data_IF_156795576139
#
_entry.id   IF_156795576139
#
_cell.length_a   1.000
_cell.length_b   1.000
_cell.length_c   1.000
_cell.angle_alpha   90.00
_cell.angle_beta   90.00
_cell.angle_gamma   90.00
#
_symmetry.space_group_name_H-M   'P 1'
#
loop_
_entity.id
_entity.type
_entity.pdbx_description
1 polymer ?
#
# COMPACT_ATOMS: atom_id res chain seq x y z
N UNK A 1 -17.51 -12.19 -11.88
CA UNK A 1 -18.87 -11.48 -11.35
C UNK A 1 -19.08 -10.73 -12.12
N UNK A 2 -20.60 -10.69 -12.80
CA UNK A 2 -21.18 -9.56 -14.01
C UNK A 2 -21.59 -8.36 -13.38
N UNK A 3 -21.37 -7.27 -14.38
CA UNK A 3 -21.94 -6.46 -13.98
C UNK A 3 -22.94 -6.08 -14.85
N UNK A 4 -24.01 -5.18 -13.98
CA UNK A 4 -25.24 -5.66 -14.42
C UNK A 4 -25.47 -5.06 -15.99
N UNK A 5 -26.34 -5.27 -16.50
CA UNK A 5 -26.60 -5.07 -18.65
C UNK A 5 -26.16 -3.13 -19.05
N UNK A 6 -25.40 -3.24 -19.71
CA UNK A 6 -24.27 -2.06 -20.18
C UNK A 6 -23.39 -1.71 -19.91
N UNK A 7 -23.16 -1.95 -18.68
CA UNK A 7 -21.97 -1.76 -17.42
C UNK A 7 -20.45 -2.36 -18.38
N UNK A 8 -19.36 -0.77 -18.12
CA UNK A 8 -18.67 -0.88 -19.18
C UNK A 8 -17.56 -2.29 -18.13
N UNK A 9 -17.31 -3.32 -18.73
CA UNK A 9 -16.49 -3.90 -18.03
C UNK A 9 -15.01 -4.00 -18.19
N UNK A 10 -14.26 -4.09 -16.41
CA UNK A 10 -12.74 -4.16 -16.58
C UNK A 10 -12.49 -5.64 -17.08
N UNK A 11 -11.10 -6.12 -17.50
CA UNK A 11 -10.45 -7.20 -17.42
C UNK A 11 -9.40 -6.87 -16.07
N UNK A 12 -9.75 -8.11 -14.80
CA UNK A 12 -9.09 -7.43 -13.51
C UNK A 12 -8.12 -8.63 -13.22
N UNK A 13 -6.50 -8.42 -12.49
CA UNK A 13 -5.61 -8.86 -12.75
C UNK A 13 -5.48 -9.01 -11.67
N UNK A 14 -5.15 -9.77 -10.57
CA UNK A 14 -4.57 -9.64 -8.76
C UNK A 14 -3.14 -10.56 -9.16
N UNK A 15 -2.73 -9.31 -8.70
CA UNK A 15 -1.09 -9.41 -8.83
C UNK A 15 -0.38 -9.98 -7.60
N UNK A 16 0.63 -10.71 -7.34
CA UNK A 16 1.24 -10.96 -6.04
C UNK A 16 2.58 -10.46 -5.66
N UNK A 17 3.05 -9.71 -4.88
CA UNK A 17 4.48 -9.42 -5.29
C UNK A 17 5.18 -10.84 -4.60
N UNK A 18 6.73 -10.55 -4.82
CA UNK A 18 7.51 -11.57 -4.32
C UNK A 18 7.73 -11.66 -2.83
N UNK A 19 7.25 -13.14 -2.43
CA UNK A 19 7.30 -13.43 -1.08
C UNK A 19 5.96 -13.55 -0.26
N UNK A 20 5.34 -13.72 -1.53
CA UNK A 20 4.00 -14.46 -0.57
C UNK A 20 3.79 -15.80 -0.88
N UNK A 21 2.95 -16.29 -0.19
CA UNK A 21 3.11 -18.05 0.25
C UNK A 21 2.10 -18.50 -1.53
N UNK A 22 1.43 -17.52 -2.18
CA UNK A 22 0.73 -18.46 -3.41
C UNK A 22 1.58 -18.28 -4.65
N UNK A 23 3.24 -17.51 -4.53
CA UNK A 23 3.96 -17.08 -5.91
C UNK A 23 5.51 -17.05 -5.15
N UNK A 24 5.58 -18.07 -4.22
CA UNK A 24 6.86 -18.27 -3.44
C UNK A 24 8.07 -18.97 -4.11
N UNK A 25 8.77 -17.52 -5.08
CA UNK A 25 9.73 -18.05 -6.32
C UNK A 25 10.85 -18.95 -5.80
N UNK A 26 11.02 -18.92 -4.04
CA UNK A 26 11.73 -19.65 -3.53
C UNK A 26 11.32 -20.52 -2.36
N UNK A 27 12.02 -21.25 -1.85
CA UNK A 27 11.91 -22.53 -0.48
C UNK A 27 12.74 -21.48 0.61
N UNK A 28 12.02 -20.39 1.41
CA UNK A 28 12.82 -19.75 2.47
C UNK A 28 13.62 -20.81 3.14
N UNK A 29 13.22 -22.63 3.52
CA UNK A 29 14.47 -22.97 3.92
C UNK A 29 15.57 -22.93 3.02
N UNK A 30 15.43 -24.04 2.09
CA UNK A 30 16.47 -24.23 0.60
C UNK A 30 17.25 -23.08 0.38
N UNK A 31 16.82 -21.66 0.20
CA UNK A 31 17.35 -20.96 0.03
C UNK A 31 16.88 -19.39 0.72
N UNK A 32 17.36 -19.61 1.80
CA UNK A 32 17.40 -18.19 2.78
C UNK A 32 18.29 -16.73 2.48
N UNK A 33 19.26 -16.98 1.50
CA UNK A 33 19.88 -15.88 1.13
C UNK A 33 19.02 -15.13 -0.24
N UNK A 34 18.19 -16.17 -0.92
CA UNK A 34 17.46 -15.08 -1.72
C UNK A 34 16.43 -13.80 -1.03
N UNK A 35 16.10 -14.61 -0.13
CA UNK A 35 15.15 -13.39 1.10
C UNK A 35 15.90 -12.13 1.12
N UNK A 36 16.81 -11.67 0.63
CA UNK A 36 17.70 -10.15 0.37
C UNK A 36 16.70 -9.34 -0.55
N UNK A 37 15.56 -8.51 -0.65
CA UNK A 37 14.94 -7.68 -1.34
C UNK A 37 14.37 -6.87 -0.08
N UNK A 38 13.88 -5.40 -0.90
CA UNK A 38 12.94 -4.04 0.10
C UNK A 38 12.00 -3.82 -0.94
N UNK A 39 11.77 -2.31 -0.32
CA UNK A 39 10.14 -2.11 -1.08
C UNK A 39 10.78 -1.68 -2.51
N UNK A 40 12.07 -1.20 -2.31
CA UNK A 40 12.67 -0.46 -3.61
C UNK A 40 12.64 -1.97 -4.62
N UNK A 41 12.75 -3.11 -4.51
CA UNK A 41 12.17 -4.08 -5.94
C UNK A 41 11.52 -4.44 -6.15
N UNK A 42 10.27 -4.24 -5.29
CA UNK A 42 8.96 -3.86 -5.85
C UNK A 42 8.51 -2.94 -6.56
N UNK A 43 8.91 -1.68 -6.46
CA UNK A 43 9.00 -0.84 -7.08
C UNK A 43 9.66 -1.12 -8.70
N UNK A 44 11.03 -1.23 -8.76
CA UNK A 44 11.83 -1.52 -9.42
C UNK A 44 11.81 -2.59 -10.85
N UNK A 45 11.35 -3.77 -10.17
CA UNK A 45 11.30 -4.71 -10.88
C UNK A 45 9.73 -5.65 -10.82
N UNK A 46 9.15 -5.97 -9.51
CA UNK A 46 7.86 -6.18 -9.18
C UNK A 46 7.03 -5.57 -10.14
N UNK A 47 6.81 -4.10 -9.69
CA UNK A 47 6.06 -3.47 -10.82
C UNK A 47 6.03 -3.49 -12.07
N UNK A 48 7.29 -2.80 -12.56
CA UNK A 48 7.53 -3.22 -14.32
C UNK A 48 6.86 -4.40 -14.71
N UNK A 49 7.67 -5.55 -14.26
CA UNK A 49 6.97 -7.24 -14.60
C UNK A 49 5.56 -7.42 -14.78
N UNK A 50 5.00 -6.71 -13.86
CA UNK A 50 3.36 -7.06 -13.63
C UNK A 50 3.02 -6.34 -14.78
N UNK A 51 3.09 -4.68 -14.30
CA UNK A 51 2.45 -3.70 -16.24
C UNK A 51 2.78 -4.61 -17.38
N UNK A 52 3.98 -4.96 -17.81
CA UNK A 52 4.51 -6.28 -18.77
C UNK A 52 3.88 -6.88 -19.01
N UNK A 53 3.37 -7.79 -18.15
CA UNK A 53 2.35 -9.02 -18.25
C UNK A 53 1.24 -8.71 -18.74
N UNK A 54 0.66 -7.74 -17.74
CA UNK A 54 -0.40 -7.43 -17.88
C UNK A 54 -0.52 -7.24 -19.64
N UNK A 55 0.09 -6.01 -20.28
CA UNK A 55 -0.23 -5.50 -21.77
C UNK A 55 0.38 -7.13 -22.65
N UNK A 56 1.06 -7.88 -22.27
CA UNK A 56 1.41 -9.04 -23.16
C UNK A 56 0.27 -9.52 -22.94
N UNK A 57 -0.13 -9.94 -22.28
CA UNK A 57 -1.53 -11.21 -22.26
C UNK A 57 -2.64 -10.81 -21.97
N UNK A 58 -3.12 -9.37 -21.88
CA UNK A 58 -4.54 -8.77 -21.48
C UNK A 58 -5.04 -9.25 -22.71
N UNK A 59 -6.55 -9.11 -22.88
CA UNK A 59 -7.60 -8.92 -24.00
C UNK A 59 -7.02 -8.04 -25.47
N UNK A 60 -5.97 -7.30 -24.74
CA UNK A 60 -5.75 -6.10 -25.50
C UNK A 60 -4.48 -6.22 -26.62
N UNK A 61 -3.93 -7.41 -26.12
CA UNK A 61 -2.76 -7.80 -26.97
C UNK A 61 -2.52 -7.15 -27.87
N UNK A 62 -1.45 -6.67 -28.25
CA UNK A 62 -0.95 -5.65 -29.37
C UNK A 62 -0.91 -3.93 -29.39
N UNK A 63 -1.70 -3.51 -28.78
CA UNK A 63 -1.77 -2.25 -28.13
C UNK A 63 -0.62 -2.19 -26.81
N UNK A 64 -0.25 -1.18 -26.51
CA UNK A 64 0.20 -1.13 -25.11
C UNK A 64 -0.93 0.38 -23.96
N UNK A 65 -1.93 -0.45 -23.51
CA UNK A 65 -2.76 -0.05 -23.15
C UNK A 65 -2.18 0.65 -21.66
N UNK A 66 -2.58 2.03 -21.18
CA UNK A 66 -2.30 1.96 -19.87
C UNK A 66 -3.72 1.48 -19.28
N UNK A 67 -3.00 0.97 -17.63
CA UNK A 67 -3.22 0.21 -16.78
C UNK A 67 -4.55 1.10 -15.66
N UNK A 68 -5.32 0.84 -15.08
CA UNK A 68 -5.93 1.43 -13.97
C UNK A 68 -4.94 0.20 -12.88
N UNK A 69 -4.52 0.62 -12.27
CA UNK A 69 -3.63 0.41 -10.65
C UNK A 69 -4.70 0.56 -9.18
N UNK A 70 -5.18 -0.36 -9.07
CA UNK A 70 -6.38 -0.29 -7.55
C UNK A 70 -4.85 -0.93 -6.94
N UNK A 71 -4.35 -0.56 -6.09
CA UNK A 71 -3.41 -0.20 -4.31
C UNK A 71 -3.86 0.09 -3.19
N UNK A 72 -3.77 -0.59 -2.01
CA UNK A 72 -4.00 -0.77 -0.83
C UNK A 72 -2.68 -1.13 0.19
N UNK A 73 -2.77 0.02 1.00
CA UNK A 73 -1.50 0.30 1.80
C UNK A 73 -0.22 0.57 1.22
N UNK A 74 0.46 -0.36 1.18
CA UNK A 74 2.15 -0.87 0.32
C UNK A 74 1.68 -0.67 -1.26
N UNK A 75 0.53 -1.28 -1.22
CA UNK A 75 0.47 -1.68 -2.73
C UNK A 75 0.05 -0.31 -3.37
N UNK A 76 -0.64 1.15 -2.30
CA UNK A 76 -0.48 2.61 -3.08
C UNK A 76 0.57 3.04 -3.46
N UNK A 77 1.45 2.88 -2.27
CA UNK A 77 2.49 3.07 -1.74
C UNK A 77 3.55 3.39 -3.43
N UNK A 78 3.68 1.79 -3.51
CA UNK A 78 4.22 1.49 -4.57
C UNK A 78 4.21 1.95 -5.94
N UNK A 79 2.42 2.06 -6.44
CA UNK A 79 2.31 2.85 -7.46
C UNK A 79 2.46 4.58 -7.35
N UNK A 80 2.50 5.12 -6.27
CA UNK A 80 3.21 6.15 -6.02
C UNK A 80 4.50 6.56 -6.35
N UNK A 81 5.50 5.96 -6.38
CA UNK A 81 6.88 6.25 -6.24
C UNK A 81 6.93 5.62 -7.51
N UNK A 82 6.40 4.15 -8.04
CA UNK A 82 6.79 4.37 -9.77
C UNK A 82 6.10 5.27 -10.33
N UNK A 83 5.36 5.58 -10.56
CA UNK A 83 4.50 6.74 -11.28
C UNK A 83 5.07 8.10 -11.01
N UNK A 84 5.74 8.60 -10.32
CA UNK A 84 7.21 9.67 -10.59
C UNK A 84 7.43 9.68 -12.11
N UNK A 85 7.98 8.32 -12.33
CA UNK A 85 8.21 7.78 -13.61
C UNK A 85 7.80 7.52 -14.58
N UNK A 86 7.31 6.66 -14.62
CA UNK A 86 6.62 6.03 -15.11
C UNK A 86 5.21 5.96 -15.77
N UNK A 87 4.66 7.50 -15.36
CA UNK A 87 3.27 7.43 -15.06
C UNK A 87 2.59 7.73 -16.88
N UNK A 88 3.12 7.21 -17.59
CA UNK A 88 2.70 6.86 -18.49
C UNK A 88 1.82 5.47 -18.38
N UNK A 89 2.24 4.63 -17.77
CA UNK A 89 1.75 3.41 -17.89
C UNK A 89 0.20 3.09 -17.03
N UNK A 90 0.15 4.34 -16.32
CA UNK A 90 -1.08 4.31 -15.61
C UNK A 90 -2.26 5.31 -16.37
N UNK A 91 -3.61 4.26 -16.54
CA UNK A 91 -4.71 5.28 -16.51
C UNK A 91 -5.40 6.26 -15.63
N UNK A 92 -4.66 5.63 -14.20
CA UNK A 92 -5.39 6.21 -13.32
C UNK A 92 -4.62 5.33 -12.36
N UNK A 93 -4.77 5.78 -10.69
CA UNK A 93 -4.81 4.91 -9.96
C UNK A 93 -5.17 5.18 -8.98
N UNK A 94 -5.94 4.26 -8.13
CA UNK A 94 -6.89 4.25 -6.64
C UNK A 94 -6.17 3.54 -5.77
N UNK A 95 -6.07 4.40 -4.50
CA UNK A 95 -4.81 4.24 -3.37
C UNK A 95 -6.07 3.54 -2.34
N UNK A 96 -5.94 3.12 -1.53
CA UNK A 96 -6.85 2.37 -0.39
C UNK A 96 -5.69 2.76 0.63
N UNK A 97 -6.51 3.57 1.77
CA UNK A 97 -5.25 3.70 2.95
C UNK A 97 -3.41 3.46 2.88
N UNK A 98 -3.49 4.26 2.12
CA UNK A 98 -1.58 4.38 1.22
C UNK A 98 -0.62 5.36 1.91
N UNK A 99 -0.63 5.43 3.12
CA UNK A 99 0.84 6.23 3.31
C UNK A 99 1.82 6.70 2.64
N UNK A 100 2.48 8.17 2.79
CA UNK A 100 3.60 8.60 2.61
C UNK A 100 4.29 9.10 3.54
N UNK A 101 3.48 10.04 4.29
CA UNK A 101 4.04 10.44 5.09
C UNK A 101 4.82 10.36 6.46
N UNK A 102 4.22 9.68 6.96
CA UNK A 102 4.58 8.73 8.25
C UNK A 102 4.77 9.35 9.57
N UNK A 103 3.95 9.94 9.74
CA UNK A 103 3.56 11.13 10.88
C UNK A 103 3.37 10.99 11.70
N UNK A 104 2.34 10.28 11.97
CA UNK A 104 0.58 9.95 12.57
C UNK A 104 1.02 8.39 12.63
N UNK A 105 1.92 7.83 11.58
CA UNK A 105 2.08 6.39 12.08
C UNK A 105 2.70 5.84 13.22
N UNK A 106 2.50 4.73 13.82
CA UNK A 106 3.20 4.40 15.12
C UNK A 106 2.40 5.13 16.20
N UNK A 107 1.80 6.53 16.73
CA UNK A 107 1.56 6.73 17.65
C UNK A 107 0.66 5.71 18.56
N UNK A 108 -0.15 4.59 18.07
CA UNK A 108 -0.63 3.22 18.87
C UNK A 108 0.30 2.43 18.97
N UNK A 109 1.95 2.66 18.57
CA UNK A 109 2.98 1.45 18.76
C UNK A 109 3.12 1.47 19.48
N UNK A 110 3.24 0.23 20.51
CA UNK A 110 4.27 0.36 21.92
C UNK A 110 5.44 0.46 22.02
N UNK A 111 5.78 1.55 23.01
CA UNK A 111 7.10 1.50 23.49
C UNK A 111 7.99 0.86 22.67
N UNK A 112 8.26 -0.09 23.44
CA UNK A 112 9.23 -1.42 23.14
C UNK A 112 9.41 -1.61 21.41
N UNK A 113 8.36 -1.69 20.87
CA UNK A 113 8.65 -1.96 19.54
C UNK A 113 9.12 -0.63 18.59
N UNK A 114 8.93 0.52 19.02
CA UNK A 114 9.47 2.23 18.79
C UNK A 114 11.04 1.71 18.72
N UNK A 115 11.92 1.06 20.10
CA UNK A 115 12.91 0.71 19.90
C UNK A 115 13.51 -0.08 19.21
N UNK A 116 13.35 -1.73 19.40
CA UNK A 116 13.59 -2.62 18.21
C UNK A 116 13.47 -2.41 16.58
N UNK A 117 12.87 -1.30 16.42
CA UNK A 117 12.93 -0.73 15.00
C UNK A 117 14.53 -0.20 14.51
N UNK A 118 15.25 -0.05 15.37
CA UNK A 118 16.49 0.65 15.57
C UNK A 118 17.46 -0.73 14.88
N UNK A 119 17.08 -1.72 15.38
CA UNK A 119 18.01 -2.89 15.85
C UNK A 119 17.67 -3.70 14.59
N UNK A 120 17.05 -3.61 13.61
CA UNK A 120 16.62 -4.57 12.47
C UNK A 120 18.04 -4.61 11.42
N UNK A 121 18.51 -5.71 11.16
CA UNK A 121 19.87 -6.16 10.21
C UNK A 121 19.31 -5.67 9.01
N UNK A 122 20.06 -4.48 8.66
CA UNK A 122 19.45 -3.54 7.55
C UNK A 122 20.41 -3.65 6.47
N UNK A 123 21.75 -4.83 6.53
CA UNK A 123 22.72 -5.41 4.83
C UNK A 123 21.80 -6.30 4.33
N UNK A 124 21.78 -7.28 5.01
CA UNK A 124 20.98 -8.32 4.61
C UNK A 124 20.02 -8.72 4.93
N UNK A 125 18.93 -9.45 4.46
CA UNK A 125 17.88 -9.87 4.14
C UNK A 125 17.63 -11.22 4.97
N UNK A 126 17.00 -11.60 5.58
CA UNK A 126 16.35 -12.95 5.77
C UNK A 126 15.21 -13.38 6.24
N UNK A 127 14.39 -14.01 5.54
CA UNK A 127 13.55 -14.90 5.76
C UNK A 127 12.51 -14.92 7.04
N UNK A 128 11.54 -13.90 7.27
CA UNK A 128 10.76 -13.35 8.17
C UNK A 128 9.30 -13.86 8.04
N UNK A 129 8.87 -14.65 9.08
CA UNK A 129 7.68 -15.33 8.88
C UNK A 129 6.94 -14.62 9.99
N UNK A 130 6.36 -13.45 10.03
CA UNK A 130 6.15 -12.12 10.91
C UNK A 130 4.90 -12.28 11.68
N UNK A 131 4.33 -12.76 10.97
CA UNK A 131 3.02 -13.13 12.48
C UNK A 131 2.99 -13.97 12.68
N UNK A 132 3.67 -15.18 12.74
CA UNK A 132 4.01 -16.04 13.94
C UNK A 132 4.71 -15.49 14.81
N UNK A 133 5.59 -14.65 14.61
CA UNK A 133 6.83 -13.84 15.73
C UNK A 133 5.30 -12.75 16.84
N UNK A 134 4.18 -12.31 15.50
CA UNK A 134 2.99 -11.88 16.28
C UNK A 134 2.39 -12.31 17.50
N UNK A 135 1.59 -13.87 17.06
CA UNK A 135 1.11 -14.79 17.60
C UNK A 135 2.03 -15.04 18.97
N UNK A 136 3.51 -15.44 18.62
CA UNK A 136 3.75 -15.94 19.79
C UNK A 136 4.21 -15.17 20.81
N UNK A 137 4.20 -13.53 20.56
CA UNK A 137 4.31 -12.46 21.38
C UNK A 137 2.84 -12.26 21.87
N UNK A 138 1.73 -12.95 21.70
CA UNK A 138 0.61 -12.54 22.02
C UNK A 138 -0.39 -11.41 21.65
N UNK A 139 0.46 -10.46 20.29
CA UNK A 139 -0.01 -9.41 20.36
C UNK A 139 -1.05 -9.67 18.66
N UNK A 140 -1.59 -10.63 19.01
CA UNK A 140 -2.79 -10.84 17.62
C UNK A 140 -4.12 -9.43 18.21
N UNK A 141 -4.66 -9.60 19.22
CA UNK A 141 -5.87 -8.65 19.36
C UNK A 141 -5.27 -6.90 19.08
N UNK A 142 -3.83 -6.63 19.10
CA UNK A 142 -3.86 -5.37 19.59
C UNK A 142 -3.09 -4.72 17.88
N UNK A 143 -2.75 -6.58 17.11
CA UNK A 143 -2.83 -6.19 15.54
C UNK A 143 -4.45 -6.39 14.63
N UNK A 144 -5.16 -6.78 15.61
CA UNK A 144 -7.07 -6.90 15.02
C UNK A 144 -7.47 -5.52 15.05
N UNK A 145 -7.21 -4.78 16.26
CA UNK A 145 -7.66 -3.60 16.77
C UNK A 145 -7.57 -2.39 15.92
N UNK A 146 -6.00 -2.68 15.54
CA UNK A 146 -4.97 -1.52 14.77
C UNK A 146 -5.71 -1.49 13.45
N UNK A 147 -5.65 -2.81 13.17
CA UNK A 147 -6.62 -3.26 11.55
C UNK A 147 -7.44 -2.76 11.39
N UNK A 148 -8.92 -3.27 11.79
CA UNK A 148 -10.04 -3.63 11.56
C UNK A 148 -10.67 -2.88 12.42
N UNK A 149 -11.75 -2.40 12.07
CA UNK A 149 -13.12 -1.73 12.52
C UNK A 149 -13.95 -3.50 12.91
N UNK A 150 -13.80 -4.04 13.98
CA UNK A 150 -13.99 -5.48 14.24
C UNK A 150 -15.81 -5.09 13.96
N UNK A 151 -16.75 -4.08 14.17
CA UNK A 151 -18.35 -4.65 14.44
C UNK A 151 -18.59 -4.67 12.46
N UNK A 152 -16.96 -4.06 12.02
CA UNK A 152 -17.97 -3.77 10.49
C UNK A 152 -17.30 -5.14 9.68
N UNK A 153 -16.08 -6.04 9.77
CA UNK A 153 -15.90 -7.02 9.53
C UNK A 153 -16.71 -8.37 10.04
N UNK A 154 -17.12 -9.51 9.57
CA UNK A 154 -17.44 -10.87 9.23
C UNK A 154 -16.63 -11.64 10.31
N UNK A 155 -16.45 -12.06 11.21
CA UNK A 155 -15.26 -12.95 12.38
C UNK A 155 -14.70 -14.32 11.85
N UNK A 156 -15.14 -14.58 10.63
CA UNK A 156 -14.77 -15.48 9.49
C UNK A 156 -14.03 -15.02 8.39
N UNK A 157 -14.30 -14.11 8.04
CA UNK A 157 -13.41 -13.16 7.24
C UNK A 157 -12.49 -12.51 7.60
N UNK A 158 -12.31 -11.72 8.84
CA UNK A 158 -11.08 -11.51 9.28
C UNK A 158 -10.21 -12.20 10.11
N UNK A 159 -10.49 -13.82 10.43
CA UNK A 159 -9.79 -14.65 10.73
C UNK A 159 -9.09 -15.24 9.52
N UNK A 160 -9.66 -15.21 8.27
CA UNK A 160 -9.25 -15.96 6.84
C UNK A 160 -8.47 -14.88 6.47
N UNK A 161 -8.37 -14.01 6.60
CA UNK A 161 -7.62 -12.59 6.24
C UNK A 161 -6.43 -12.89 6.72
N UNK A 162 -6.72 -12.92 8.00
CA UNK A 162 -5.20 -13.26 9.19
C UNK A 162 -4.89 -14.40 8.50
N UNK A 163 -5.12 -15.20 8.52
CA UNK A 163 -4.16 -16.43 8.27
C UNK A 163 -3.94 -17.59 6.87
N UNK A 164 -5.03 -16.66 6.07
CA UNK A 164 -4.28 -16.95 4.32
C UNK A 164 -3.80 -15.35 4.24
N UNK A 165 -4.39 -14.66 3.73
CA UNK A 165 -3.80 -13.23 3.75
C UNK A 165 -2.50 -12.83 3.66
N UNK A 166 -2.08 -12.88 5.28
CA UNK A 166 -1.17 -11.98 6.26
C UNK A 166 0.07 -13.28 6.49
N UNK A 167 -0.29 -14.69 6.76
CA UNK A 167 0.51 -15.39 7.03
C UNK A 167 1.76 -16.03 5.91
N UNK A 168 2.40 -14.98 5.79
CA UNK A 168 3.98 -14.76 4.22
C UNK A 168 4.94 -14.86 4.96
N UNK A 169 5.80 -15.42 4.26
CA UNK A 169 7.53 -15.21 4.80
C UNK A 169 7.65 -14.37 3.72
N UNK A 170 8.46 -13.09 4.22
CA UNK A 170 8.60 -12.28 3.66
C UNK A 170 10.23 -11.79 3.62
N UNK A 171 11.06 -10.77 2.88
CA UNK A 171 12.29 -10.58 3.11
C UNK A 171 12.42 -9.58 4.63
N UNK A 172 12.47 -9.82 5.52
CA UNK A 172 13.28 -8.59 6.70
C UNK A 172 13.90 -7.69 6.55
N UNK A 173 13.93 -7.22 5.36
CA UNK A 173 14.38 -6.02 4.45
C UNK A 173 13.47 -5.14 4.41
N UNK A 174 12.46 -5.43 3.75
CA UNK A 174 11.39 -4.64 4.06
C UNK A 174 10.67 -3.99 4.90
N UNK A 175 10.13 -4.72 6.37
CA UNK A 175 10.09 -4.52 7.48
C UNK A 175 10.85 -3.31 8.06
N UNK A 176 12.87 -3.27 7.78
CA UNK A 176 13.75 -2.52 7.91
C UNK A 176 13.20 -1.36 7.20
N UNK A 177 12.73 -1.30 5.95
CA UNK A 177 12.45 -0.45 4.96
C UNK A 177 10.95 0.35 5.50
N UNK A 178 10.15 0.15 6.02
CA UNK A 178 9.25 0.44 6.82
C UNK A 178 9.88 1.12 7.84
N UNK A 179 10.42 0.30 8.49
CA UNK A 179 11.12 1.09 9.92
C UNK A 179 12.19 2.28 9.31
N UNK A 180 12.71 2.53 8.49
CA UNK A 180 13.61 3.90 8.26
C UNK A 180 12.13 4.27 7.81
N UNK A 181 11.03 4.27 7.30
CA UNK A 181 10.36 5.35 6.74
C UNK A 181 8.93 6.05 8.52
N UNK A 182 9.48 5.32 9.40
CA UNK A 182 8.56 5.81 10.78
C UNK A 182 9.44 6.25 11.04
N UNK A 183 11.32 5.71 11.13
CA UNK A 183 12.10 6.48 11.70
C UNK A 183 12.91 8.29 11.37
N UNK A 184 12.20 8.08 10.02
CA UNK A 184 12.60 9.55 9.26
C UNK A 184 11.07 10.16 9.29
N UNK A 185 10.21 9.91 9.07
CA UNK A 185 8.52 10.27 8.67
C UNK A 185 8.95 10.72 7.00
N UNK A 186 9.46 9.58 6.38
CA UNK A 186 10.00 10.12 4.95
C UNK A 186 9.62 8.14 4.34
N UNK A 187 8.48 8.65 3.15
CA UNK A 187 8.55 7.34 1.97
C UNK A 187 9.73 7.49 0.99
N UNK A 188 10.91 6.66 1.31
CA UNK A 188 11.80 6.75 0.70
C UNK A 188 12.83 5.79 -0.09
N UNK A 189 13.70 5.63 -0.91
CA UNK A 189 14.58 4.86 -1.36
C UNK A 189 15.53 3.87 -0.39
N UNK A 190 15.72 2.98 -0.01
CA UNK A 190 16.45 2.47 0.95
C UNK A 190 18.00 2.92 0.57
N UNK A 191 18.57 3.51 2.17
CA UNK A 191 19.51 4.12 2.14
C UNK A 191 21.04 3.70 1.60
N UNK A 192 21.77 4.23 1.14
CA UNK A 192 22.70 3.01 0.78
C UNK A 192 23.37 2.75 2.18
N UNK A 193 23.75 3.42 3.30
CA UNK A 193 24.24 3.46 4.38
C UNK A 193 23.14 3.98 5.30
N UNK A 194 22.39 2.83 5.82
CA UNK A 194 20.81 3.26 6.80
C UNK A 194 21.56 3.48 8.22
N UNK A 195 22.83 3.36 8.86
CA UNK A 195 23.55 3.71 9.96
C UNK A 195 23.70 5.22 9.94
N UNK A 196 24.31 5.61 9.16
CA UNK A 196 24.82 7.14 8.35
C UNK A 196 23.45 7.91 8.31
N UNK A 197 22.63 7.66 7.78
CA UNK A 197 21.14 8.10 7.87
C UNK A 197 20.42 8.32 8.88
N UNK A 198 20.64 7.63 9.78
CA UNK A 198 19.70 7.34 11.21
C UNK A 198 20.79 8.26 12.30
N UNK A 199 22.36 8.53 12.13
CA UNK A 199 23.30 9.29 12.89
C UNK A 199 23.27 10.94 12.73
N UNK A 200 22.78 10.84 11.52
CA UNK A 200 22.85 11.96 11.13
C UNK A 200 21.36 13.00 10.93
N UNK A 201 20.53 11.97 11.35
CA UNK A 201 18.84 12.66 11.16
C UNK A 201 19.13 14.06 11.82
N UNK A 202 19.55 14.23 13.09
CA UNK A 202 19.63 15.26 14.03
C UNK A 202 20.41 16.57 13.88
N UNK A 203 21.32 16.43 12.60
CA UNK A 203 21.77 17.49 12.12
C UNK A 203 21.51 17.73 10.29
N UNK A 204 21.01 18.74 10.19
CA UNK A 204 20.19 18.83 8.35
C UNK A 204 21.34 18.94 7.08
N UNK A 205 22.20 19.53 7.92
CA UNK A 205 22.85 19.68 6.83
C UNK A 205 23.97 18.64 6.49
N UNK A 206 24.46 17.64 7.46
CA UNK A 206 25.06 16.08 7.05
C UNK A 206 23.97 15.14 6.88
N UNK A 207 22.12 15.26 7.18
CA UNK A 207 21.85 14.35 7.00
C UNK A 207 21.10 14.34 5.36
N UNK A 208 21.52 15.78 5.01
CA UNK A 208 21.17 15.75 3.26
C UNK A 208 22.06 14.94 2.45
N UNK A 209 23.62 14.54 3.13
CA UNK A 209 24.42 13.86 2.03
C UNK A 209 23.72 12.54 2.08
N UNK A 210 23.42 11.91 3.33
CA UNK A 210 22.97 10.80 3.41
C UNK A 210 21.50 10.22 2.95
N UNK A 211 20.53 11.37 2.99
CA UNK A 211 19.69 11.22 2.35
C UNK A 211 19.20 10.29 1.51
N UNK A 212 18.21 8.78 1.31
CA UNK A 212 18.06 8.36 0.02
C UNK A 212 16.66 9.46 -0.93
N UNK A 213 16.76 9.37 -2.39
CA UNK A 213 15.45 9.60 -2.67
C UNK A 213 14.34 9.72 -2.28
N UNK A 214 13.58 10.83 -1.88
CA UNK A 214 12.21 10.91 -1.29
C UNK A 214 10.85 10.93 -2.01
N UNK A 215 10.28 9.83 -1.99
CA UNK A 215 9.07 10.00 -2.49
C UNK A 215 8.20 10.71 -2.01
N UNK A 216 8.17 10.80 -0.68
CA UNK A 216 7.13 11.95 0.02
C UNK A 216 7.32 13.26 -0.50
N UNK A 217 8.77 13.76 -0.63
CA UNK A 217 9.01 15.24 -0.96
C UNK A 217 8.76 15.63 -2.52
N UNK A 218 9.61 14.09 -3.14
CA UNK A 218 8.97 14.26 -4.75
C UNK A 218 7.75 14.08 -5.06
N UNK A 219 6.30 13.84 -4.52
CA UNK A 219 4.73 13.48 -5.27
C UNK A 219 4.45 14.01 -5.87
N UNK A 220 4.70 15.73 -5.72
CA UNK A 220 4.61 16.54 -6.88
C UNK A 220 4.78 16.21 -8.72
N UNK A 221 5.70 15.04 -8.57
CA UNK A 221 6.05 14.67 -9.85
C UNK A 221 5.40 13.37 -10.56
N UNK A 222 4.48 12.75 -9.49
CA UNK A 222 2.99 11.95 -9.55
C UNK A 222 1.73 12.82 -10.42
N UNK A 223 1.40 12.61 -12.06
CA UNK A 223 0.16 13.45 -11.83
C UNK A 223 -0.73 13.01 -12.67
N UNK A 224 -0.03 11.70 -12.62
CA UNK A 224 -1.64 10.44 -12.75
C UNK A 224 -2.75 10.61 -11.90
N UNK A 225 -3.29 10.58 -12.82
CA UNK A 225 -5.41 10.37 -12.31
C UNK A 225 -5.19 9.94 -11.20
N UNK A 226 -5.82 10.35 -9.95
CA UNK A 226 -5.72 9.89 -8.50
C UNK A 226 -7.31 9.62 -8.10
N UNK A 227 -7.58 8.37 -7.45
CA UNK A 227 -8.43 8.30 -6.35
C UNK A 227 -7.92 8.04 -5.14
N UNK A 228 -7.84 8.74 -3.85
CA UNK A 228 -7.35 8.54 -2.57
C UNK A 228 -8.31 8.66 -1.72
N UNK A 229 -8.57 7.34 -1.25
CA UNK A 229 -9.42 6.50 -0.31
C UNK A 229 -9.02 6.05 0.99
N UNK A 230 -9.45 7.07 1.78
CA UNK A 230 -9.19 6.96 3.49
C UNK A 230 -10.29 5.96 4.27
N UNK A 231 -9.98 5.24 5.47
CA UNK A 231 -11.12 4.98 6.15
C UNK A 231 -11.10 5.64 7.71
N UNK A 232 -12.35 6.16 7.83
CA UNK A 232 -12.64 6.74 9.10
C UNK A 232 -11.99 6.33 10.12
N UNK A 233 -12.33 5.05 10.60
CA UNK A 233 -11.55 4.37 11.55
C UNK A 233 -10.12 3.61 11.32
N UNK A 234 -9.53 4.37 10.36
CA UNK A 234 -8.06 4.07 10.10
C UNK A 234 -7.12 4.06 11.06
N UNK A 235 -6.66 3.17 12.11
CA UNK A 235 -5.70 3.39 12.78
C UNK A 235 -4.22 3.07 12.51
N UNK A 236 -4.26 2.29 11.36
CA UNK A 236 -2.93 1.62 10.54
C UNK A 236 -1.85 2.60 9.69
N UNK A 237 -2.76 3.42 8.77
CA UNK A 237 -2.70 4.14 7.92
C UNK A 237 -4.37 5.58 8.01
N UNK A 238 -3.87 6.23 9.11
CA UNK A 238 -5.14 7.39 9.24
C UNK A 238 -5.04 8.05 8.29
N UNK A 239 -6.67 8.95 8.02
CA UNK A 239 -6.79 9.79 7.00
C UNK A 239 -6.10 10.66 6.66
N UNK A 240 -5.43 11.31 7.75
CA UNK A 240 -4.44 12.44 7.89
C UNK A 240 -3.00 12.16 6.65
N UNK A 241 -3.20 10.59 6.50
CA UNK A 241 -1.47 9.90 5.79
C UNK A 241 -2.10 10.02 4.23
N UNK A 242 -3.38 9.76 4.65
CA UNK A 242 -3.51 9.68 3.02
C UNK A 242 -4.54 11.11 2.25
N UNK A 243 -4.75 11.88 3.31
CA UNK A 243 -5.11 13.15 2.72
C UNK A 243 -3.76 14.10 2.44
N UNK A 244 -2.58 13.76 3.08
CA UNK A 244 -1.11 13.99 2.82
C UNK A 244 -0.70 13.96 1.55
N UNK A 245 -0.95 12.41 1.24
CA UNK A 245 -0.63 11.92 -0.29
C UNK A 245 -1.34 12.80 -1.95
N UNK A 246 -3.02 13.08 -1.56
CA UNK A 246 -3.98 13.84 -2.26
C UNK A 246 -3.36 15.33 -2.34
N UNK A 247 -2.98 15.93 -1.33
CA UNK A 247 -2.90 17.17 -1.31
C UNK A 247 -1.03 17.49 -1.95
N UNK A 248 -0.12 16.55 -1.84
CA UNK A 248 1.16 17.07 -2.41
C UNK A 248 1.43 16.36 -3.83
N UNK A 249 0.24 15.77 -4.24
CA UNK A 249 0.50 15.22 -5.87
C UNK A 249 0.11 15.93 -6.99
N UNK A 250 1.46 16.17 -7.84
CA UNK A 250 1.04 17.38 -8.87
C UNK A 250 -0.03 16.70 -9.81
N UNK A 251 -0.53 15.50 -9.66
CA UNK A 251 -2.72 15.21 -10.43
C UNK A 251 -3.10 16.44 -10.47
N UNK A 252 -3.82 16.72 -11.41
CA UNK A 252 -4.63 18.25 -11.75
C UNK A 252 -6.14 17.32 -11.30
N UNK A 253 -6.11 15.58 -12.01
CA UNK A 253 -7.64 14.81 -12.02
C UNK A 253 -7.26 14.16 -10.72
N UNK A 254 -7.45 14.52 -9.74
CA UNK A 254 -7.49 13.92 -8.52
C UNK A 254 -8.83 14.11 -7.36
N UNK A 255 -9.13 13.12 -6.85
CA UNK A 255 -10.34 12.98 -6.14
C UNK A 255 -9.79 12.31 -4.54
N UNK A 256 -10.30 12.75 -3.57
CA UNK A 256 -10.20 12.50 -2.00
C UNK A 256 -11.60 11.56 -1.41
N UNK A 257 -11.87 10.90 -1.03
CA UNK A 257 -12.67 10.12 -0.45
C UNK A 257 -12.71 9.61 1.09
N UNK A 258 -13.41 9.84 2.01
CA UNK A 258 -13.04 9.55 3.52
C UNK A 258 -14.57 8.28 3.77
N UNK A 259 -14.49 6.72 3.78
CA UNK A 259 -15.26 6.06 4.47
C UNK A 259 -15.17 6.18 6.27
N UNK A 260 -15.83 7.40 6.32
CA UNK A 260 -16.28 7.52 7.97
C UNK A 260 -17.83 7.44 8.12
N UNK A 261 -18.43 6.83 9.22
CA UNK A 261 -20.05 6.58 9.57
C UNK A 261 -20.67 8.28 9.45
N UNK A 262 -21.73 8.44 8.91
CA UNK A 262 -22.33 9.61 8.75
C UNK A 262 -22.08 10.11 7.48
N UNK A 263 -21.05 9.93 6.77
CA UNK A 263 -20.23 10.67 5.27
C UNK A 263 -21.27 10.61 4.41
N UNK A 264 -22.11 11.07 3.54
CA UNK A 264 -21.82 10.61 1.97
C UNK A 264 -21.65 11.07 1.00
N UNK A 265 -21.01 10.05 0.21
CA UNK A 265 -20.43 9.48 -0.80
C UNK A 265 -20.92 9.74 -1.92
N UNK A 266 -21.21 10.61 -2.98
CA UNK A 266 -21.81 10.04 -4.06
C UNK A 266 -23.17 9.62 -3.96
N UNK A 267 -23.97 10.10 -3.43
CA UNK A 267 -25.43 9.68 -2.81
C UNK A 267 -25.36 8.68 -1.92
N UNK A 268 -24.37 8.16 -1.32
CA UNK A 268 -24.09 6.85 -0.56
C UNK A 268 -23.32 6.87 0.56
N UNK A 269 -24.86 7.18 1.66
CA UNK A 269 -24.46 7.24 3.28
C UNK A 269 -23.58 6.18 3.64
N UNK A 270 -22.65 6.66 4.17
CA UNK A 270 -21.57 5.39 4.81
C UNK A 270 -21.84 5.20 6.47
N UNK A 271 -22.07 3.67 6.40
CA UNK A 271 -22.84 2.93 8.15
C UNK A 271 -21.26 2.82 8.69
N UNK A 272 -20.48 3.09 8.82
CA UNK A 272 -19.72 2.72 9.48
C UNK A 272 -18.42 2.93 9.49
N UNK A 273 -17.22 3.45 10.40
CA UNK A 273 -15.78 4.13 10.54
C UNK A 273 -15.74 2.69 9.95
N UNK A 274 -14.51 2.70 8.48
CA UNK A 274 -13.80 1.49 8.05
C UNK A 274 -12.57 1.91 8.12
N UNK A 275 -12.32 0.61 9.17
CA UNK A 275 -10.70 0.64 9.51
C UNK A 275 -9.87 0.15 8.09
N UNK A 276 -8.52 -0.34 8.12
CA UNK A 276 -7.69 -0.38 8.04
C UNK A 276 -8.06 -1.51 6.45
N UNK A 277 -8.62 -2.62 6.94
CA UNK A 277 -8.96 -4.17 5.77
C UNK A 277 -10.31 -3.97 5.55
N UNK A 278 -11.30 -2.86 6.45
CA UNK A 278 -12.43 -2.43 6.09
C UNK A 278 -12.51 -1.99 4.92
N UNK A 279 -12.17 -1.28 3.96
CA UNK A 279 -12.17 -1.27 2.74
C UNK A 279 -12.04 -1.82 1.87
N UNK A 280 -11.77 -3.58 2.14
CA UNK A 280 -11.32 -4.37 1.19
C UNK A 280 -12.56 -5.56 1.63
N UNK A 281 -12.89 -5.97 3.02
CA UNK A 281 -13.26 -6.75 3.02
C UNK A 281 -14.64 -6.56 4.27
N UNK A 282 -14.50 -5.41 4.47
CA UNK A 282 -15.78 -4.85 5.39
C UNK A 282 -17.36 -5.36 4.83
N UNK A 283 -18.37 -5.58 6.02
CA UNK A 283 -19.66 -5.95 5.55
C UNK A 283 -20.46 -5.11 4.32
N UNK A 284 -20.19 -4.34 4.10
CA UNK A 284 -20.79 -3.30 3.13
C UNK A 284 -19.61 -2.84 1.69
N UNK A 285 -18.61 -3.38 1.54
CA UNK A 285 -17.79 -3.07 0.57
C UNK A 285 -18.44 -3.03 -0.98
N UNK A 286 -19.41 -3.64 -0.91
CA UNK A 286 -19.88 -3.79 -2.62
C UNK A 286 -21.27 -2.75 -2.42
N UNK A 287 -21.62 -2.32 -1.56
CA UNK A 287 -22.70 -1.45 -1.63
C UNK A 287 -22.12 -0.16 -1.49
N UNK A 288 -20.81 0.23 -0.96
CA UNK A 288 -20.47 1.87 -0.45
C UNK A 288 -19.04 1.86 -0.83
N UNK A 289 -18.16 0.92 -0.67
CA UNK A 289 -16.92 1.69 -1.76
C UNK A 289 -16.21 1.01 -3.06
N UNK A 290 -16.61 -0.08 -3.84
CA UNK A 290 -16.85 -0.13 -4.82
C UNK A 290 -17.53 0.27 -5.96
N UNK A 291 -18.76 0.87 -5.88
CA UNK A 291 -19.43 1.30 -6.77
C UNK A 291 -18.46 2.74 -6.67
N UNK A 292 -18.16 3.52 -5.74
CA UNK A 292 -17.43 4.92 -6.07
C UNK A 292 -16.12 4.41 -6.76
N UNK A 293 -15.14 3.64 -6.74
CA UNK A 293 -14.48 2.92 -7.36
C UNK A 293 -14.68 2.84 -8.89
N UNK A 294 -15.76 2.07 -8.95
CA UNK A 294 -16.06 1.72 -10.59
C UNK A 294 -16.26 2.72 -11.26
N UNK A 295 -17.55 3.86 -10.60
CA UNK A 295 -17.93 5.14 -11.13
C UNK A 295 -16.50 6.01 -11.69
N UNK A 296 -15.50 6.19 -10.71
CA UNK A 296 -14.47 6.63 -10.86
C UNK A 296 -13.30 6.12 -12.25
N UNK A 297 -13.64 4.94 -12.31
CA UNK A 297 -12.81 4.30 -13.28
C UNK A 297 -13.85 4.26 -14.96
N UNK A 298 -14.95 3.98 -14.77
CA UNK A 298 -15.64 4.51 -16.23
C UNK A 298 -16.10 5.96 -16.72
N UNK A 299 -15.70 7.01 -15.76
CA UNK A 299 -15.45 8.42 -15.99
C UNK A 299 -14.64 8.44 -16.87
N UNK A 300 -13.57 8.19 -16.26
CA UNK A 300 -12.04 7.78 -17.02
C UNK A 300 -11.33 7.36 -18.08
N UNK A 301 -12.48 5.90 -18.49
CA UNK A 301 -12.54 5.29 -19.67
C UNK A 301 -13.22 6.02 -21.06
N UNK A 302 -14.18 6.76 -20.46
CA UNK A 302 -15.38 7.48 -21.26
C UNK A 302 -15.03 8.76 -21.46
N UNK A 303 -13.97 9.22 -21.50
CA UNK A 303 -13.12 10.89 -21.96
C UNK A 303 -12.16 10.77 -22.26
N UNK A 304 -11.60 9.08 -22.84
CA UNK A 304 -10.61 8.49 -23.44
C UNK A 304 -10.68 8.63 -24.75
N UNK A 305 -12.42 7.92 -24.67
CA UNK A 305 -13.07 7.65 -26.31
C UNK A 305 -12.96 9.01 -26.69
#
# INVERSE_FOLDING_TARGET
HSGGDGDLKFEVWVAELRGRNGSATFSPLLHPRKYNWCIDDYIDKDMPAIINFVRTHGRRGGRKPRIFWVGKSMGGMIAYAYGEEMKKDFAGVVTLSSPVAFEHMGNELPYLLKTLRRAYPRRRGVPLAWLRWVRRLGMMEALKKMMANQKNIAPSILKDYIEKGMDNIISSRVFSHFGIFLNHRNFCRYPRNPWLYDAFRSIPMLERYFAPHSYKYNLRKFDTPLLAIAGGGDRTAPPEEVRYAYGNVGSRDKEYVIFRKGEEIHGIKCRADYGHIDLTVGRRVREEVYPVIYRWLVKRTRKRR
#
